data_IF_820349129559
#
_entry.id   IF_820349129559
#
_cell.length_a   1.000
_cell.length_b   1.000
_cell.length_c   1.000
_cell.angle_alpha   90.00
_cell.angle_beta   90.00
_cell.angle_gamma   90.00
#
_symmetry.space_group_name_H-M   'P 1'
#
loop_
_entity.id
_entity.type
_entity.pdbx_description
1 polymer ?
#
# COMPACT_ATOMS: atom_id res chain seq x y z
N UNK A 1 -23.81 11.45 -10.93
CA UNK A 1 -24.13 11.20 -9.70
C UNK A 1 -24.91 10.26 -8.71
N UNK A 2 -25.73 11.21 -8.65
CA UNK A 2 -27.36 10.88 -8.04
C UNK A 2 -27.49 9.23 -8.11
N UNK A 3 -28.12 8.83 -9.77
CA UNK A 3 -28.48 7.91 -10.30
C UNK A 3 -27.36 6.26 -9.68
N UNK A 4 -26.39 6.53 -9.53
CA UNK A 4 -25.17 5.39 -8.94
C UNK A 4 -26.08 4.87 -8.11
N UNK A 5 -26.26 3.78 -8.01
CA UNK A 5 -26.47 2.95 -6.55
C UNK A 5 -25.48 1.75 -6.74
N UNK A 6 -24.25 2.00 -6.79
CA UNK A 6 -23.00 1.25 -6.32
C UNK A 6 -23.40 -0.17 -6.55
N UNK A 7 -24.05 -0.88 -7.64
CA UNK A 7 -24.26 -2.17 -7.42
C UNK A 7 -22.94 -2.93 -8.46
N UNK A 8 -21.71 -2.55 -8.94
CA UNK A 8 -20.82 -3.05 -9.42
C UNK A 8 -20.67 -3.56 -10.78
N UNK A 9 -22.04 -4.05 -11.30
CA UNK A 9 -22.61 -4.71 -12.27
C UNK A 9 -21.11 -3.81 -13.96
N UNK A 10 -21.24 -2.73 -13.51
CA UNK A 10 -20.55 -1.78 -14.26
C UNK A 10 -19.00 -2.22 -14.23
N UNK A 11 -18.17 -2.63 -13.17
CA UNK A 11 -17.28 -2.91 -12.88
C UNK A 11 -16.61 -4.56 -13.46
N UNK A 12 -17.77 -5.23 -13.20
CA UNK A 12 -17.65 -6.76 -13.63
C UNK A 12 -17.74 -6.97 -15.39
N UNK A 13 -18.18 -5.85 -15.98
CA UNK A 13 -18.53 -5.92 -17.39
C UNK A 13 -17.38 -5.16 -18.13
N UNK A 14 -16.39 -4.21 -17.12
CA UNK A 14 -15.16 -3.49 -17.96
C UNK A 14 -13.88 -4.37 -17.92
N UNK A 15 -13.64 -4.68 -19.22
CA UNK A 15 -12.58 -5.44 -20.22
C UNK A 15 -11.13 -4.89 -19.61
N UNK A 16 -11.35 -3.67 -19.36
CA UNK A 16 -9.81 -3.20 -18.90
C UNK A 16 -9.21 -3.91 -17.26
N UNK A 17 -8.04 -4.15 -17.59
CA UNK A 17 -7.07 -4.77 -16.42
C UNK A 17 -6.09 -3.74 -16.00
N UNK A 18 -5.94 -2.95 -15.39
CA UNK A 18 -5.17 -1.64 -14.09
C UNK A 18 -4.29 -2.07 -13.49
N UNK A 19 -3.00 -1.49 -13.07
CA UNK A 19 -2.47 -1.57 -11.64
C UNK A 19 -3.65 -0.86 -10.75
N UNK A 20 -3.73 -1.82 -9.63
CA UNK A 20 -4.32 -0.87 -8.96
C UNK A 20 -3.38 -0.10 -7.75
N UNK A 21 -3.95 1.42 -7.47
CA UNK A 21 -2.62 2.05 -7.00
C UNK A 21 -3.46 1.86 -5.15
N UNK A 22 -4.36 2.34 -5.50
CA UNK A 22 -4.98 1.59 -3.61
C UNK A 22 -4.32 0.52 -2.72
N UNK A 23 -3.75 -0.47 -3.42
CA UNK A 23 -3.72 -1.79 -3.25
C UNK A 23 -2.08 -1.95 -3.51
N UNK A 24 -1.36 -1.03 -3.75
CA UNK A 24 0.13 -0.19 -4.18
C UNK A 24 0.44 -1.42 -5.16
N UNK A 25 -0.37 -1.70 -6.29
CA UNK A 25 0.00 -2.41 -7.33
C UNK A 25 -0.21 -3.91 -7.63
N UNK A 26 -0.20 -4.53 -6.28
CA UNK A 26 -0.32 -5.73 -5.88
C UNK A 26 -1.56 -6.65 -6.30
N UNK A 27 -2.33 -5.75 -7.11
CA UNK A 27 -3.51 -6.48 -7.59
C UNK A 27 -4.00 -5.72 -8.89
N UNK A 28 -5.17 -6.31 -9.67
CA UNK A 28 -5.70 -5.14 -10.97
C UNK A 28 -6.80 -5.03 -10.66
N UNK A 29 -7.16 -3.68 -10.60
CA UNK A 29 -8.28 -3.13 -10.90
C UNK A 29 -9.09 -3.16 -12.25
N UNK A 30 -10.15 -2.29 -12.63
CA UNK A 30 -10.83 -2.00 -13.94
C UNK A 30 -10.84 -0.71 -14.69
N UNK A 31 -11.20 0.20 -14.96
CA UNK A 31 -11.11 1.44 -15.66
C UNK A 31 -12.43 2.24 -14.81
N UNK A 32 -13.15 1.45 -14.87
CA UNK A 32 -14.72 1.74 -13.96
C UNK A 32 -14.45 0.96 -12.80
N UNK A 33 -14.37 2.41 -11.20
CA UNK A 33 -13.96 1.54 -10.17
C UNK A 33 -14.30 2.02 -8.81
N UNK A 34 -14.31 1.86 -7.46
CA UNK A 34 -14.85 2.54 -6.40
C UNK A 34 -13.05 2.55 -5.74
N UNK A 35 -12.87 3.78 -5.19
CA UNK A 35 -11.28 3.64 -4.80
C UNK A 35 -10.91 2.50 -3.69
N UNK A 36 -12.26 2.04 -2.77
CA UNK A 36 -11.63 1.10 -1.81
C UNK A 36 -13.20 0.57 -1.36
N UNK A 37 -13.12 -0.40 -1.03
CA UNK A 37 -14.82 -0.98 -0.73
C UNK A 37 -15.75 0.17 0.14
N UNK A 38 -15.29 0.79 1.28
CA UNK A 38 -16.05 1.58 1.92
C UNK A 38 -15.80 3.09 1.94
N UNK A 39 -15.71 3.30 0.74
CA UNK A 39 -15.24 4.87 -0.17
C UNK A 39 -16.89 5.45 0.84
N UNK A 40 -16.41 6.90 0.80
CA UNK A 40 -17.56 7.77 1.13
C UNK A 40 -17.23 9.54 -0.01
N UNK A 41 -17.88 9.16 -0.75
CA UNK A 41 -19.21 8.61 -1.34
C UNK A 41 -19.46 7.07 -1.85
N UNK A 42 -19.92 6.52 -1.75
CA UNK A 42 -19.71 5.16 -2.57
C UNK A 42 -20.52 5.29 -3.81
N UNK A 43 -19.61 5.39 -4.17
CA UNK A 43 -19.85 5.73 -5.95
C UNK A 43 -18.72 5.72 -6.94
N UNK A 44 -19.26 4.58 -8.17
CA UNK A 44 -17.91 4.29 -9.39
C UNK A 44 -17.71 5.75 -10.03
N UNK A 45 -16.03 5.29 -10.32
CA UNK A 45 -15.70 6.64 -10.84
C UNK A 45 -14.58 5.75 -12.09
N UNK A 46 -14.96 6.71 -13.65
CA UNK A 46 -14.09 6.28 -14.82
C UNK A 46 -13.02 6.75 -14.63
N UNK A 47 -11.93 6.06 -14.33
CA UNK A 47 -10.49 6.58 -15.06
C UNK A 47 -10.43 6.43 -16.56
N UNK A 48 -10.16 7.96 -17.09
CA UNK A 48 -10.57 8.45 -18.49
C UNK A 48 -9.09 8.04 -19.14
N UNK A 49 -7.81 7.76 -18.07
CA UNK A 49 -6.06 7.99 -19.09
C UNK A 49 -6.16 6.27 -19.03
N UNK A 50 -7.34 5.25 -18.71
CA UNK A 50 -7.03 3.51 -18.71
C UNK A 50 -8.57 3.00 -19.26
N UNK A 51 -9.57 4.20 -18.96
CA UNK A 51 -10.74 3.44 -20.13
C UNK A 51 -10.62 3.28 -21.35
N UNK A 52 -10.74 2.59 -22.23
CA UNK A 52 -10.83 1.98 -23.68
C UNK A 52 -11.73 2.31 -24.15
N UNK A 53 -12.86 3.21 -23.81
CA UNK A 53 -13.45 3.82 -24.41
C UNK A 53 -13.24 5.46 -24.90
N UNK A 54 -12.22 6.19 -23.94
CA UNK A 54 -11.40 7.47 -24.11
C UNK A 54 -10.43 7.57 -25.06
N UNK A 55 -9.85 6.36 -24.94
CA UNK A 55 -8.29 5.59 -26.23
C UNK A 55 -9.12 5.72 -27.17
N UNK A 56 -9.84 4.65 -27.66
CA UNK A 56 -10.45 3.91 -28.80
C UNK A 56 -11.79 4.59 -29.06
N UNK A 57 -12.73 4.95 -28.41
CA UNK A 57 -14.05 5.35 -29.30
C UNK A 57 -14.90 4.19 -29.28
N UNK A 58 -14.43 3.03 -28.81
CA UNK A 58 -15.56 1.62 -29.16
C UNK A 58 -16.45 1.20 -27.85
N UNK A 59 -15.66 0.98 -26.85
CA UNK A 59 -16.26 0.50 -25.49
C UNK A 59 -17.07 1.05 -24.91
N UNK A 60 -18.30 0.16 -24.73
CA UNK A 60 -19.35 1.06 -24.08
C UNK A 60 -20.63 -0.05 -23.22
N UNK A 61 -19.54 -1.17 -22.67
CA UNK A 61 -19.49 -2.46 -22.01
C UNK A 61 -20.72 -1.37 -20.28
N UNK A 62 -19.85 -0.71 -19.46
CA UNK A 62 -19.96 -0.35 -18.56
C UNK A 62 -21.51 0.44 -18.62
N UNK A 63 -21.48 1.02 -19.59
CA UNK A 63 -23.06 2.04 -19.92
C UNK A 63 -24.07 1.03 -20.29
N UNK A 64 -23.88 -0.05 -21.13
CA UNK A 64 -25.06 -1.00 -21.85
C UNK A 64 -25.67 -1.94 -20.83
N UNK A 65 -24.92 -2.30 -19.51
CA UNK A 65 -24.89 -3.07 -18.39
C UNK A 65 -25.24 -2.28 -16.97
N UNK A 66 -25.13 -1.03 -16.90
CA UNK A 66 -25.92 0.08 -16.01
C UNK A 66 -27.20 -0.07 -15.80
N UNK A 67 -28.02 -0.52 -14.39
CA UNK A 67 -29.45 -0.57 -14.53
C UNK A 67 -30.06 0.37 -14.51
N UNK A 68 -29.36 1.94 -14.21
CA UNK A 68 -30.10 2.80 -14.03
C UNK A 68 -29.50 4.03 -14.55
N UNK A 69 -28.81 3.97 -15.85
CA UNK A 69 -28.70 4.67 -16.58
C UNK A 69 -27.82 5.59 -15.83
N UNK A 70 -26.80 5.12 -15.25
CA UNK A 70 -25.80 6.21 -14.29
C UNK A 70 -24.63 7.15 -14.90
N UNK A 71 -23.77 6.47 -16.10
CA UNK A 71 -22.33 6.28 -16.94
C UNK A 71 -22.86 7.33 -17.88
N UNK A 72 -21.98 8.39 -18.16
CA UNK A 72 -22.34 9.34 -19.10
C UNK A 72 -20.50 9.72 -19.59
N UNK A 73 -20.24 9.65 -20.43
CA UNK A 73 -18.94 9.69 -21.31
C UNK A 73 -18.90 10.88 -21.30
N UNK A 74 -19.59 12.30 -21.56
CA UNK A 74 -19.50 13.47 -22.18
C UNK A 74 -19.78 14.50 -21.06
N UNK A 75 -19.46 13.73 -19.60
CA UNK A 75 -19.45 14.78 -18.47
C UNK A 75 -17.97 15.06 -18.48
N UNK A 76 -18.44 16.73 -18.20
CA UNK A 76 -17.09 17.67 -18.58
C UNK A 76 -17.09 18.06 -16.61
N UNK A 77 -15.77 18.53 -16.81
CA UNK A 77 -15.26 19.73 -15.56
C UNK A 77 -16.00 20.71 -15.11
N UNK A 78 -16.39 20.76 -14.23
CA UNK A 78 -17.55 21.66 -13.68
C UNK A 78 -16.34 22.79 -12.65
N UNK A 79 -16.43 24.21 -13.37
CA UNK A 79 -15.73 25.36 -12.30
C UNK A 79 -16.25 25.79 -11.54
N UNK A 80 -16.52 25.36 -10.42
CA UNK A 80 -17.08 26.03 -8.90
C UNK A 80 -16.48 27.35 -8.20
N UNK A 81 -17.27 28.42 -8.67
CA UNK A 81 -16.51 29.47 -7.53
C UNK A 81 -17.20 29.17 -6.21
N UNK A 82 -16.61 29.74 -5.35
CA UNK A 82 -16.83 29.59 -3.91
C UNK A 82 -16.23 30.92 -2.91
N UNK A 83 -17.25 31.75 -2.31
CA UNK A 83 -16.86 32.99 -1.71
C UNK A 83 -16.54 32.34 -0.14
N UNK A 84 -15.17 32.38 0.06
CA UNK A 84 -14.90 31.76 1.76
C UNK A 84 -14.18 33.04 2.54
N UNK A 85 -14.43 32.75 3.72
CA UNK A 85 -13.60 33.80 4.66
C UNK A 85 -12.04 33.17 4.74
N UNK A 86 -12.00 31.73 4.69
CA UNK A 86 -10.88 31.17 4.94
C UNK A 86 -10.28 29.71 4.25
N UNK A 87 -9.45 29.34 3.92
CA UNK A 87 -8.75 28.07 3.68
C UNK A 87 -7.90 27.20 4.68
N UNK A 88 -8.47 25.95 4.92
CA UNK A 88 -6.95 25.16 5.52
C UNK A 88 -7.04 23.94 4.63
N UNK A 89 -5.24 24.03 4.48
CA UNK A 89 -4.77 22.91 3.97
C UNK A 89 -4.31 21.87 4.50
N UNK A 90 -4.82 20.63 4.31
CA UNK A 90 -4.83 18.66 4.43
C UNK A 90 -4.22 18.09 3.59
N UNK A 91 -3.70 18.33 2.53
CA UNK A 91 -2.91 17.46 1.38
C UNK A 91 -2.76 16.14 1.95
N UNK A 92 -1.86 15.89 3.39
CA UNK A 92 -1.57 14.67 3.69
C UNK A 92 0.12 14.26 3.30
N UNK A 93 0.27 13.41 3.64
CA UNK A 93 1.51 12.83 2.72
C UNK A 93 1.79 11.61 1.36
N UNK A 94 3.08 11.62 1.05
CA UNK A 94 2.90 10.36 0.33
C UNK A 94 4.31 9.31 1.05
N UNK A 95 3.76 7.84 1.11
CA UNK A 95 4.86 7.50 1.30
C UNK A 95 6.32 7.70 0.32
N UNK A 96 7.45 7.11 0.93
CA UNK A 96 8.73 7.40 -0.29
C UNK A 96 8.61 6.26 -1.13
N UNK A 97 9.26 6.02 -1.96
CA UNK A 97 9.37 5.29 -3.08
C UNK A 97 10.85 4.42 -3.31
N UNK A 98 11.49 3.61 -2.34
CA UNK A 98 12.46 2.82 -2.65
C UNK A 98 13.29 2.61 -4.09
N UNK A 99 12.25 2.23 -5.16
CA UNK A 99 12.54 2.04 -6.46
C UNK A 99 13.88 2.05 -6.56
N UNK A 100 14.52 3.35 -6.59
CA UNK A 100 15.60 4.16 -6.93
C UNK A 100 16.59 3.45 -6.17
N UNK A 101 16.49 3.23 -4.87
CA UNK A 101 17.56 2.30 -3.53
C UNK A 101 18.14 1.18 -4.68
N UNK A 102 19.59 1.24 -5.39
CA UNK A 102 20.06 0.39 -5.37
C UNK A 102 20.37 -0.87 -4.59
N UNK A 103 21.08 -0.08 -3.07
CA UNK A 103 21.19 -1.29 -1.63
C UNK A 103 19.82 -2.10 -1.23
N UNK A 104 18.42 -1.49 -1.33
CA UNK A 104 17.55 -2.11 -1.16
C UNK A 104 16.94 -3.32 -2.16
N UNK A 105 16.84 -3.01 -3.32
CA UNK A 105 16.03 -3.86 -4.22
C UNK A 105 15.28 -3.95 -4.07
N UNK A 106 13.90 -3.29 -4.13
CA UNK A 106 12.81 -3.04 -4.20
C UNK A 106 12.19 -3.30 -5.70
N UNK A 107 12.89 -2.77 -6.49
CA UNK A 107 12.17 -3.05 -7.70
C UNK A 107 12.55 -4.33 -8.52
N UNK A 108 13.46 -5.21 -8.19
CA UNK A 108 14.38 -6.43 -8.35
C UNK A 108 14.00 -7.22 -7.70
N UNK A 109 13.63 -7.65 -6.50
CA UNK A 109 12.70 -8.57 -5.50
C UNK A 109 11.83 -8.90 -5.46
N UNK A 110 10.63 -9.49 -5.67
CA UNK A 110 8.98 -9.41 -5.76
C UNK A 110 9.00 -9.70 -3.73
N UNK A 111 10.00 -9.97 -3.20
CA UNK A 111 9.80 -9.94 -1.93
C UNK A 111 10.33 -9.14 -0.70
N UNK A 112 10.93 -7.97 -1.55
CA UNK A 112 11.24 -7.05 -0.81
C UNK A 112 10.17 -5.68 -1.36
N UNK A 113 9.49 -5.62 0.03
CA UNK A 113 8.18 -4.84 -0.33
C UNK A 113 7.91 -3.95 0.77
N UNK A 114 7.77 -2.37 0.69
CA UNK A 114 7.57 -1.32 1.52
C UNK A 114 6.72 -1.96 2.39
N UNK A 115 6.29 -1.28 3.86
CA UNK A 115 5.02 -1.30 4.92
C UNK A 115 4.06 -0.73 4.26
N UNK A 116 4.12 0.13 3.07
CA UNK A 116 2.49 0.56 3.17
C UNK A 116 1.63 -0.95 1.93
N UNK A 117 3.02 -1.08 1.29
CA UNK A 117 2.56 -2.51 0.70
C UNK A 117 1.67 -3.63 1.19
N UNK A 118 2.94 -3.78 2.49
CA UNK A 118 3.04 -4.88 3.47
C UNK A 118 1.16 -4.89 4.39
N UNK A 119 0.83 -3.04 4.39
CA UNK A 119 -0.85 -2.98 5.57
C UNK A 119 -1.63 -3.29 4.13
N UNK A 120 -1.24 -3.16 2.95
CA UNK A 120 -2.42 -3.98 1.81
C UNK A 120 -2.43 -5.53 2.15
N UNK A 121 -1.40 -6.13 2.22
CA UNK A 121 -1.48 -7.19 2.56
C UNK A 121 -1.88 -8.21 3.51
N UNK A 122 -2.05 -6.72 4.63
CA UNK A 122 -2.82 -7.21 6.02
C UNK A 122 -3.90 -6.66 5.92
N UNK A 123 -4.25 -6.21 5.33
CA UNK A 123 -5.75 -5.55 5.15
C UNK A 123 -6.52 -6.71 4.59
N UNK A 124 -7.82 -6.62 5.35
CA UNK A 124 -8.68 -7.71 5.08
C UNK A 124 -9.28 -7.50 3.46
N UNK A 125 -9.95 -6.15 3.49
CA UNK A 125 -9.99 -5.53 2.16
C UNK A 125 -8.66 -5.51 1.35
N UNK A 126 -8.04 -6.14 1.53
CA UNK A 126 -6.60 -6.26 0.69
C UNK A 126 -6.55 -6.94 -0.53
N UNK A 127 -5.44 -7.50 -1.37
CA UNK A 127 -5.66 -8.06 -2.52
C UNK A 127 -5.40 -9.34 -1.56
N UNK A 128 -5.07 -9.63 -1.16
CA UNK A 128 -4.79 -11.28 -0.22
C UNK A 128 -5.69 -11.08 0.78
N UNK A 129 -6.50 -10.55 1.44
CA UNK A 129 -7.47 -10.83 2.47
C UNK A 129 -7.28 -11.08 3.70
N UNK A 130 -6.16 -10.52 3.77
CA UNK A 130 -5.56 -10.28 5.38
C UNK A 130 -4.53 -11.30 5.07
N UNK A 131 -4.59 -12.28 4.58
CA UNK A 131 -3.38 -13.93 4.28
C UNK A 131 -1.65 -12.95 4.07
N UNK A 132 -0.88 -13.54 4.70
CA UNK A 132 0.66 -12.37 4.83
C UNK A 132 1.16 -13.82 3.84
N UNK A 133 1.24 -13.39 2.76
CA UNK A 133 1.54 -14.25 1.58
C UNK A 133 2.92 -13.02 0.57
N UNK A 134 4.07 -14.29 0.50
CA UNK A 134 5.08 -13.51 -0.24
C UNK A 134 4.78 -13.27 -1.88
N UNK A 135 4.50 -12.15 -2.04
CA UNK A 135 4.27 -11.73 -3.72
C UNK A 135 4.72 -13.01 -4.59
N UNK A 136 6.24 -13.44 -4.65
CA UNK A 136 7.30 -13.91 -5.35
C UNK A 136 6.11 -15.72 -5.65
N UNK A 137 5.54 -16.03 -5.00
CA UNK A 137 5.28 -17.42 -4.77
C UNK A 137 3.56 -17.86 -4.12
N UNK A 138 3.22 -16.87 -3.50
CA UNK A 138 2.31 -16.97 -2.89
C UNK A 138 2.17 -17.77 -1.59
N UNK A 139 3.39 -17.58 -1.06
CA UNK A 139 3.38 -18.71 0.25
C UNK A 139 3.32 -17.89 1.51
N UNK A 140 3.18 -18.54 2.83
CA UNK A 140 3.36 -17.79 3.90
C UNK A 140 5.06 -17.94 4.41
N UNK A 141 5.31 -16.35 4.77
CA UNK A 141 6.72 -16.51 5.07
C UNK A 141 7.08 -16.93 6.57
N UNK A 142 7.87 -17.56 6.45
CA UNK A 142 8.55 -18.09 7.55
C UNK A 142 9.26 -16.99 9.02
N UNK A 143 9.92 -16.43 8.07
CA UNK A 143 10.85 -15.31 8.75
C UNK A 143 10.34 -13.83 7.73
N UNK A 144 10.54 -12.67 8.50
CA UNK A 144 10.19 -11.39 7.95
C UNK A 144 11.40 -10.28 8.50
N UNK A 145 12.26 -9.87 8.01
CA UNK A 145 12.83 -8.53 8.70
C UNK A 145 12.08 -7.22 8.12
N UNK A 146 12.15 -6.31 9.06
CA UNK A 146 11.99 -4.82 8.88
C UNK A 146 12.62 -4.05 8.72
N UNK A 147 12.96 -3.42 7.99
CA UNK A 147 14.39 -2.67 8.13
C UNK A 147 14.08 -0.82 8.24
N UNK A 148 14.41 -0.04 9.27
CA UNK A 148 14.22 1.18 9.50
C UNK A 148 14.39 2.16 8.82
N UNK A 149 14.59 3.01 8.91
CA UNK A 149 14.75 4.44 8.03
C UNK A 149 15.09 4.45 6.67
N UNK A 150 14.80 3.57 5.91
CA UNK A 150 14.23 3.29 4.54
C UNK A 150 13.96 4.89 4.25
N UNK A 151 14.33 5.88 2.95
CA UNK A 151 14.26 6.81 2.97
C UNK A 151 13.98 8.16 3.91
N UNK A 152 14.94 7.84 5.20
CA UNK A 152 14.63 8.97 6.25
C UNK A 152 15.91 8.99 6.83
N UNK A 153 15.85 10.17 7.40
CA UNK A 153 17.57 10.11 7.96
C UNK A 153 18.88 9.62 7.19
N UNK A 154 18.50 9.96 5.96
CA UNK A 154 19.33 9.43 4.86
C UNK A 154 20.18 10.87 4.19
N UNK A 155 20.94 11.69 4.28
CA UNK A 155 22.00 12.59 3.56
C UNK A 155 22.03 12.24 2.06
N UNK A 156 22.58 10.50 2.12
CA UNK A 156 23.15 10.02 1.25
C UNK A 156 22.87 10.10 -0.17
N UNK A 157 21.88 9.09 -0.04
CA UNK A 157 20.88 8.18 -1.59
C UNK A 157 19.46 9.27 -1.41
N UNK A 158 18.77 9.92 -0.67
CA UNK A 158 17.48 10.85 -1.00
C UNK A 158 17.78 12.15 -0.33
N UNK A 159 18.78 12.55 0.51
CA UNK A 159 18.52 13.65 1.19
C UNK A 159 17.47 13.82 1.94
N UNK A 160 16.82 13.33 2.18
CA UNK A 160 15.65 13.11 3.60
C UNK A 160 16.54 13.06 4.96
N UNK A 161 16.86 14.38 5.43
CA UNK A 161 17.88 14.25 7.11
C UNK A 161 16.66 14.20 8.08
N UNK A 162 15.56 14.27 7.70
CA UNK A 162 14.51 14.07 8.85
C UNK A 162 14.37 13.15 8.92
N UNK A 163 13.22 12.79 10.34
CA UNK A 163 13.01 11.05 11.07
C UNK A 163 11.39 10.91 10.38
N UNK A 164 10.87 10.29 9.89
CA UNK A 164 9.24 10.10 9.41
C UNK A 164 8.04 10.05 10.75
N UNK A 165 8.86 10.09 12.14
CA UNK A 165 7.96 9.69 13.21
C UNK A 165 7.17 8.81 13.21
N UNK A 166 7.12 8.30 12.42
CA UNK A 166 5.96 7.02 12.99
C UNK A 166 6.27 5.56 12.17
N UNK A 167 7.39 5.75 11.98
CA UNK A 167 7.76 4.50 10.88
C UNK A 167 8.50 3.21 12.28
N UNK A 168 8.65 3.78 13.45
CA UNK A 168 9.42 2.26 14.16
C UNK A 168 7.85 1.90 14.87
N UNK A 169 6.87 2.80 14.79
CA UNK A 169 5.60 2.26 15.38
C UNK A 169 4.78 1.35 14.47
N UNK A 170 4.37 1.75 13.07
CA UNK A 170 3.76 0.78 12.19
C UNK A 170 4.39 -0.52 11.85
N UNK A 171 6.16 -0.19 12.23
CA UNK A 171 6.35 -1.69 11.74
C UNK A 171 6.62 -2.43 13.20
N UNK A 172 6.29 -1.63 14.36
CA UNK A 172 5.97 -2.89 15.43
C UNK A 172 4.98 -3.35 15.79
N UNK A 173 4.20 -3.16 14.98
CA UNK A 173 2.53 -3.07 14.45
C UNK A 173 2.74 -4.24 13.91
N UNK A 174 2.90 -4.11 12.70
CA UNK A 174 3.01 -4.89 11.34
C UNK A 174 3.99 -6.14 12.00
N UNK A 175 4.96 -6.01 12.69
CA UNK A 175 5.64 -7.22 13.35
C UNK A 175 4.91 -8.36 14.13
N UNK A 176 3.70 -7.60 15.13
CA UNK A 176 3.12 -8.41 15.72
C UNK A 176 1.66 -8.96 15.07
N UNK A 177 1.06 -7.75 14.42
CA UNK A 177 0.12 -8.55 13.78
C UNK A 177 0.39 -10.21 12.86
N UNK A 178 1.55 -9.59 11.77
CA UNK A 178 2.27 -10.96 11.11
C UNK A 178 2.39 -11.78 12.22
N UNK A 179 3.22 -12.04 13.16
CA UNK A 179 2.82 -13.03 14.22
C UNK A 179 1.81 -13.77 14.35
N UNK A 180 0.99 -12.44 15.05
CA UNK A 180 -0.55 -13.11 14.66
C UNK A 180 -1.43 -13.87 13.78
N UNK A 181 -1.35 -13.60 12.16
CA UNK A 181 -1.85 -13.59 11.40
C UNK A 181 -1.09 -15.32 10.36
N UNK A 182 0.01 -14.75 11.08
CA UNK A 182 1.51 -16.48 10.34
C UNK A 182 0.65 -17.52 11.73
N UNK A 183 1.03 -17.27 12.59
CA UNK A 183 1.43 -18.12 13.70
C UNK A 183 2.52 -18.99 13.86
N UNK A 184 2.37 -20.27 14.42
CA UNK A 184 3.76 -21.26 14.42
C UNK A 184 5.11 -20.55 14.75
N UNK A 185 6.06 -21.13 14.09
CA UNK A 185 7.04 -21.03 14.56
C UNK A 185 7.89 -19.53 13.62
N UNK A 186 6.87 -18.51 13.56
CA UNK A 186 6.93 -17.22 12.43
C UNK A 186 8.45 -16.51 13.34
N UNK A 187 9.12 -15.97 12.61
CA UNK A 187 10.41 -15.15 13.05
C UNK A 187 10.15 -13.88 12.57
N UNK A 188 9.89 -12.97 13.44
CA UNK A 188 10.04 -11.11 12.88
C UNK A 188 10.81 -10.54 13.77
N UNK A 189 11.77 -9.83 12.99
CA UNK A 189 13.26 -9.01 13.11
C UNK A 189 12.84 -8.16 12.75
N UNK A 190 12.96 -6.94 13.69
CA UNK A 190 12.98 -4.89 13.03
C UNK A 190 14.48 -4.77 13.14
N UNK A 191 14.92 -4.34 12.29
CA UNK A 191 16.43 -3.53 12.25
C UNK A 191 16.28 -1.81 12.24
N UNK A 192 17.06 -1.81 13.64
CA UNK A 192 17.01 0.00 13.44
C UNK A 192 18.14 0.76 14.38
N UNK A 193 18.12 1.93 13.95
CA UNK A 193 19.26 2.58 14.74
C UNK A 193 18.57 2.86 16.18
N UNK A 194 17.86 3.64 16.14
CA UNK A 194 16.65 3.98 17.10
C UNK A 194 15.30 4.22 17.26
N UNK A 195 14.75 3.37 17.94
CA UNK A 195 13.48 3.29 18.17
C UNK A 195 12.71 4.50 18.71
N UNK A 196 11.83 5.01 18.28
CA UNK A 196 11.56 5.98 18.46
C UNK A 196 9.57 5.98 19.34
N UNK A 197 9.53 5.59 19.91
CA UNK A 197 8.02 5.35 20.57
C UNK A 197 8.02 5.88 21.27
N UNK A 198 8.00 7.21 21.01
CA UNK A 198 7.74 8.73 21.46
C UNK A 198 6.01 8.91 22.41
N UNK A 199 4.87 8.52 21.73
CA UNK A 199 3.90 8.55 21.80
C UNK A 199 3.58 8.35 23.35
N UNK A 200 1.87 8.16 23.80
CA UNK A 200 1.72 7.74 25.10
C UNK A 200 1.23 6.59 24.77
N UNK A 201 1.76 5.71 25.61
CA UNK A 201 2.11 3.85 25.63
C UNK A 201 2.69 3.16 24.45
N UNK A 202 3.10 4.18 23.83
CA UNK A 202 4.08 3.28 22.71
C UNK A 202 5.25 2.28 23.25
N UNK A 203 6.06 2.95 24.34
CA UNK A 203 7.10 2.10 24.70
C UNK A 203 6.75 1.29 25.60
N UNK A 204 5.34 0.77 26.35
CA UNK A 204 4.86 0.27 26.55
C UNK A 204 4.56 -1.16 25.71
N UNK A 205 3.73 -1.04 24.14
CA UNK A 205 3.89 -1.19 23.43
C UNK A 205 4.73 -2.16 22.73
N UNK A 206 6.12 -1.13 23.17
CA UNK A 206 7.37 -1.79 22.00
C UNK A 206 7.68 -2.82 22.76
N UNK A 207 7.95 -2.78 24.73
CA UNK A 207 8.27 -3.79 25.21
C UNK A 207 7.21 -5.12 25.30
N UNK A 208 6.06 -4.71 25.47
CA UNK A 208 5.24 -5.81 24.65
C UNK A 208 5.43 -6.65 23.69
N UNK A 209 5.63 -6.08 22.82
CA UNK A 209 5.89 -6.84 21.66
C UNK A 209 7.65 -7.76 21.69
N UNK A 210 8.73 -7.01 22.19
CA UNK A 210 9.61 -7.85 22.71
C UNK A 210 9.23 -8.78 23.46
N UNK A 211 8.43 -8.82 24.41
CA UNK A 211 7.96 -9.79 25.37
C UNK A 211 7.41 -11.22 24.71
N UNK A 212 6.59 -10.80 23.62
CA UNK A 212 5.77 -11.30 22.74
C UNK A 212 6.67 -12.26 21.14
N UNK A 213 7.88 -12.18 21.64
CA UNK A 213 9.48 -12.44 20.65
C UNK A 213 9.37 -11.60 19.63
N UNK A 214 8.94 -10.99 18.92
CA UNK A 214 9.66 -9.91 18.50
C UNK A 214 11.17 -9.57 18.25
N UNK A 215 11.92 -9.50 17.86
CA UNK A 215 13.64 -9.46 17.61
C UNK A 215 13.16 -8.09 17.36
N UNK A 216 14.55 -7.37 18.26
CA UNK A 216 14.77 -6.06 17.73
C UNK A 216 16.54 -6.16 17.54
N UNK A 217 16.72 -5.66 16.56
CA UNK A 217 18.49 -5.36 16.34
C UNK A 217 19.12 -4.07 16.23
N UNK A 218 19.82 -3.54 16.90
CA UNK A 218 20.19 -2.44 16.60
C UNK A 218 21.48 -2.37 15.45
N UNK A 219 20.72 -2.46 14.23
CA UNK A 219 21.70 -2.14 12.93
C UNK A 219 20.95 -1.60 12.21
N UNK A 220 21.87 -0.56 11.27
CA UNK A 220 20.82 0.01 10.00
C UNK A 220 21.67 -1.30 8.79
N UNK A 221 20.63 -2.27 8.60
CA UNK A 221 21.16 -2.46 7.54
C UNK A 221 21.51 -2.01 5.78
N UNK A 222 22.98 -2.26 5.52
CA UNK A 222 23.41 -1.90 4.61
C UNK A 222 22.84 -2.13 3.30
N UNK A 223 22.52 -3.28 3.10
CA UNK A 223 22.44 -4.42 1.59
C UNK A 223 21.68 -5.41 2.02
N UNK A 224 20.96 -5.41 0.66
CA UNK A 224 20.03 -6.44 0.32
C UNK A 224 21.00 -7.38 -0.90
N UNK A 225 21.77 -7.96 -0.69
CA UNK A 225 22.95 -8.39 -1.94
C UNK A 225 21.93 -9.04 -3.13
N UNK A 226 22.51 -9.35 -3.95
CA UNK A 226 21.89 -9.68 -5.37
C UNK A 226 21.81 -11.19 -5.38
N UNK A 227 21.15 -11.88 -5.71
CA UNK A 227 20.46 -13.70 -5.78
C UNK A 227 19.92 -13.62 -7.06
N UNK A 228 20.51 -15.02 -7.79
CA UNK A 228 19.86 -15.24 -8.62
C UNK A 228 18.42 -16.04 -8.54
N UNK A 229 18.29 -16.26 -7.49
CA UNK A 229 16.50 -17.19 -6.84
C UNK A 229 15.84 -16.10 -6.14
N UNK A 230 14.48 -16.37 -6.48
CA UNK A 230 13.79 -15.33 -6.21
C UNK A 230 13.26 -15.91 -4.89
N UNK A 231 13.98 -16.47 -3.91
CA UNK A 231 13.62 -17.26 -2.62
C UNK A 231 14.40 -16.05 -1.39
N UNK A 232 14.95 -16.94 -0.43
CA UNK A 232 15.19 -16.37 0.60
C UNK A 232 16.02 -15.11 0.78
N UNK A 233 15.79 -14.21 1.15
CA UNK A 233 16.78 -13.22 1.47
C UNK A 233 17.96 -12.91 2.18
N UNK A 234 19.04 -12.28 2.20
CA UNK A 234 19.86 -12.14 2.99
C UNK A 234 20.31 -10.49 2.98
N UNK A 235 20.72 -10.31 4.54
CA UNK A 235 21.06 -9.29 4.35
C UNK A 235 22.32 -9.22 4.93
N UNK A 236 23.30 -8.13 5.00
CA UNK A 236 24.47 -7.55 5.23
C UNK A 236 24.49 -6.32 5.76
#
# INVERSE_FOLDING_TARGET
MEKCIACGLCYEKCPAKISDEYNEGLSKRKAIYVPYPQAVPLKYVIDKDRCIYFKKGKCKACEKFCPTGAIKFDETEDNITLNVGSVILTAGMKAFDPSNLDNFQHSNFPNVITSLEFERILSAGGPTTGHVTRPSDGKEPKKIAWLQCVGSRDLNRCDNQYCSSVCCMYAVKEAVLAKEHVGGDFESTIFFMDMRTHGKDFEKYYERAKDEGVRFIRSRVHTIPETDEPGPLSLK
#
